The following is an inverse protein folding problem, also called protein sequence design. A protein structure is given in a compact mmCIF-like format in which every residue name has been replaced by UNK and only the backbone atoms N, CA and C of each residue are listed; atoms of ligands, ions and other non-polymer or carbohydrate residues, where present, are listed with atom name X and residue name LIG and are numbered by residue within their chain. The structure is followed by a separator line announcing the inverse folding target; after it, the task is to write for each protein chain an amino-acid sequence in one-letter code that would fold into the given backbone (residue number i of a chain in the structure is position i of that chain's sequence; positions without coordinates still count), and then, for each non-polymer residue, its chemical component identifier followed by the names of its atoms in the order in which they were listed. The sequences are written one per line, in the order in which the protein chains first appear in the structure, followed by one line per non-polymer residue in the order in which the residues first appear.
data_IF_719721989085
#
_entry.id   IF_719721989085
#
_cell.length_a   1.000
_cell.length_b   1.000
_cell.length_c   1.000
_cell.angle_alpha   90.00
_cell.angle_beta   90.00
_cell.angle_gamma   90.00
#
_symmetry.space_group_name_H-M   'P 1'
#
loop_
_entity.id
_entity.type
_entity.pdbx_description
1 polymer ?
#
# COMPACT_ATOMS: atom_id res chain seq x y z
N UNK A 1 34.96 6.26 32.66
CA UNK A 1 34.01 5.01 32.88
C UNK A 1 32.58 5.54 33.44
N UNK A 2 32.02 5.15 32.17
CA UNK A 2 30.77 5.71 31.99
C UNK A 2 29.82 4.44 32.33
N UNK A 3 29.11 4.26 33.46
CA UNK A 3 28.34 3.09 33.59
C UNK A 3 27.15 2.85 33.29
N UNK A 4 27.13 1.48 32.40
CA UNK A 4 26.06 0.76 31.56
C UNK A 4 24.78 0.64 32.20
N UNK A 5 24.29 1.06 32.24
CA UNK A 5 22.81 0.82 33.03
C UNK A 5 21.98 0.38 31.96
N UNK A 6 21.85 -0.93 31.94
CA UNK A 6 20.78 -1.62 31.76
C UNK A 6 19.58 -1.17 32.13
N UNK A 7 18.45 -0.25 31.39
CA UNK A 7 17.47 -0.20 31.63
C UNK A 7 16.08 -1.35 31.14
N UNK A 8 15.37 -1.53 32.68
CA UNK A 8 14.79 -3.15 32.44
C UNK A 8 13.17 -2.83 31.97
N UNK A 9 12.82 -3.25 31.04
CA UNK A 9 11.69 -2.73 29.97
C UNK A 9 10.41 -3.48 30.78
N UNK A 10 10.58 -3.94 31.66
CA UNK A 10 9.59 -5.06 32.61
C UNK A 10 8.56 -4.17 33.73
N UNK A 11 9.24 -3.18 34.23
CA UNK A 11 8.53 -1.99 35.26
C UNK A 11 7.75 -0.76 33.97
N UNK A 12 6.73 -0.80 34.59
CA UNK A 12 5.61 0.50 34.49
C UNK A 12 4.62 0.33 33.36
N UNK A 13 3.61 0.31 34.01
CA UNK A 13 2.44 0.08 33.00
C UNK A 13 1.76 1.25 32.13
N UNK A 14 0.38 0.17 31.60
CA UNK A 14 -1.01 0.85 30.98
C UNK A 14 -0.80 2.34 30.25
N UNK A 15 0.32 3.12 29.84
CA UNK A 15 0.36 4.37 28.99
C UNK A 15 1.66 4.24 28.25
N UNK A 16 2.27 3.57 27.29
CA UNK A 16 3.11 3.71 26.43
C UNK A 16 3.41 4.85 25.24
N UNK A 17 2.83 5.94 25.74
CA UNK A 17 3.69 7.14 24.70
C UNK A 17 5.30 7.49 25.34
N UNK A 18 5.97 6.85 24.35
CA UNK A 18 7.72 7.31 24.64
C UNK A 18 8.07 8.23 24.06
N UNK A 19 8.71 9.45 24.25
CA UNK A 19 9.39 10.27 24.05
C UNK A 19 10.49 9.57 22.77
N UNK A 20 10.15 9.74 21.57
CA UNK A 20 11.26 9.27 20.38
C UNK A 20 12.57 9.79 20.75
N UNK A 21 12.82 10.91 20.97
CA UNK A 21 13.83 11.72 21.32
C UNK A 21 14.88 10.81 22.66
N UNK A 22 14.01 10.07 23.81
CA UNK A 22 14.76 9.62 24.51
C UNK A 22 14.40 7.87 24.01
N UNK A 23 14.40 7.23 23.26
CA UNK A 23 14.51 6.22 23.51
C UNK A 23 15.53 5.81 21.83
N UNK A 24 16.38 4.72 22.25
CA UNK A 24 17.26 3.98 21.21
C UNK A 24 16.68 3.20 20.30
N UNK A 25 17.58 2.89 19.02
CA UNK A 25 17.20 2.11 17.81
C UNK A 25 16.35 0.54 18.01
N UNK A 26 17.25 -0.14 18.70
CA UNK A 26 16.85 -1.18 19.69
C UNK A 26 15.12 -1.58 19.95
N UNK A 27 14.97 -0.23 20.81
CA UNK A 27 13.37 -0.01 21.73
C UNK A 27 12.66 0.48 20.81
N UNK A 28 13.22 1.39 19.95
CA UNK A 28 12.15 1.99 19.11
C UNK A 28 11.34 1.22 17.85
N UNK A 29 12.43 0.04 17.17
CA UNK A 29 11.87 -1.33 16.21
C UNK A 29 10.57 -2.15 17.22
N UNK A 30 11.44 -2.18 18.65
CA UNK A 30 10.33 -3.12 20.38
C UNK A 30 9.18 -2.50 19.92
N UNK A 31 8.78 -1.51 19.72
CA UNK A 31 8.13 -0.51 19.82
C UNK A 31 7.18 -0.43 18.94
N UNK A 32 7.82 -0.34 17.42
CA UNK A 32 6.94 -0.70 16.51
C UNK A 32 6.29 -1.82 15.99
N UNK A 33 7.40 -2.81 16.19
CA UNK A 33 6.58 -4.63 16.47
C UNK A 33 5.22 -4.83 17.44
N UNK A 34 5.34 -4.12 18.48
CA UNK A 34 4.24 -4.06 19.57
C UNK A 34 3.24 -3.26 19.36
N UNK A 35 3.36 -2.27 18.44
CA UNK A 35 2.28 -1.72 17.83
C UNK A 35 1.23 -2.18 16.82
N UNK A 36 1.93 -2.63 15.45
CA UNK A 36 1.98 -4.02 14.80
C UNK A 36 0.71 -4.79 15.18
N UNK A 37 1.21 -5.49 15.80
CA UNK A 37 0.96 -6.12 16.67
C UNK A 37 -0.47 -5.86 17.35
N UNK A 38 -0.33 -4.92 18.27
CA UNK A 38 -1.71 -4.48 18.52
C UNK A 38 -2.72 -4.05 17.52
N UNK A 39 -2.05 -3.48 16.46
CA UNK A 39 -3.17 -3.06 14.92
C UNK A 39 -3.53 -4.45 14.67
N UNK A 40 -2.80 -5.45 14.46
CA UNK A 40 -3.47 -7.00 14.34
C UNK A 40 -4.36 -6.85 14.94
N UNK A 41 -4.38 -7.41 16.12
CA UNK A 41 -5.35 -7.64 17.73
C UNK A 41 -6.41 -6.55 17.68
N UNK A 42 -6.36 -5.36 16.82
CA UNK A 42 -7.77 -4.37 16.81
C UNK A 42 -8.64 -4.88 16.15
N UNK A 43 -8.21 -5.95 14.94
CA UNK A 43 -9.28 -5.92 14.05
C UNK A 43 -10.14 -7.11 14.70
N UNK A 44 -9.80 -8.14 15.78
CA UNK A 44 -10.66 -8.91 16.30
C UNK A 44 -11.62 -8.08 17.23
N UNK A 45 -11.01 -6.79 18.13
CA UNK A 45 -12.03 -6.05 19.12
C UNK A 45 -12.78 -5.80 18.40
N UNK A 46 -12.24 -4.59 17.05
CA UNK A 46 -13.54 -4.14 16.15
C UNK A 46 -14.76 -5.34 16.11
N UNK A 47 -14.35 -6.10 15.50
CA UNK A 47 -15.39 -7.20 15.02
C UNK A 47 -16.38 -7.61 16.42
N UNK A 48 -15.72 -7.96 17.53
CA UNK A 48 -15.91 -8.15 18.62
C UNK A 48 -17.19 -7.00 19.19
N UNK A 49 -16.82 -5.75 18.73
CA UNK A 49 -17.64 -4.96 19.41
C UNK A 49 -19.36 -4.48 18.27
N UNK A 50 -18.65 -4.78 17.26
CA UNK A 50 -19.78 -4.90 15.96
C UNK A 50 -20.44 -5.51 16.43
N UNK A 51 -20.12 -7.25 16.85
CA UNK A 51 -21.10 -7.88 16.95
C UNK A 51 -21.91 -7.52 18.52
N UNK A 52 -21.71 -7.12 19.66
CA UNK A 52 -21.87 -6.90 20.43
C UNK A 52 -23.06 -5.82 20.60
N UNK A 53 -22.63 -4.48 19.54
CA UNK A 53 -23.86 -3.72 19.26
C UNK A 53 -24.92 -4.70 18.01
N UNK A 54 -24.32 -5.59 17.35
CA UNK A 54 -25.32 -5.82 16.67
C UNK A 54 -26.23 -6.83 17.34
N UNK A 55 -25.84 -7.73 18.00
CA UNK A 55 -26.84 -8.66 19.31
C UNK A 55 -27.27 -7.76 20.01
N UNK A 56 -26.93 -6.88 20.67
CA UNK A 56 -27.38 -5.88 21.69
C UNK A 56 -28.50 -5.41 20.83
N UNK A 57 -28.74 -5.01 19.65
CA UNK A 57 -29.57 -3.37 19.03
C UNK A 57 -29.07 -2.36 19.20
N UNK A 58 -27.69 -1.69 19.91
CA UNK A 58 -27.55 -0.80 20.25
C UNK A 58 -27.17 0.24 19.46
N UNK A 59 -27.04 -0.07 17.92
CA UNK A 59 -27.02 0.97 16.73
C UNK A 59 -28.36 1.56 16.91
N UNK A 60 -29.53 1.56 17.54
CA UNK A 60 -30.74 1.94 16.82
C UNK A 60 -30.86 2.95 18.30
N UNK A 61 -30.01 3.47 19.14
CA UNK A 61 -29.59 5.02 19.72
C UNK A 61 -29.85 6.02 19.26
N UNK A 62 -28.43 4.99 18.33
CA UNK A 62 -28.35 6.74 17.30
C UNK A 62 -29.04 6.72 16.11
N UNK A 63 -30.55 6.06 16.28
CA UNK A 63 -31.86 5.79 15.15
C UNK A 63 -31.09 4.51 13.61
N UNK A 64 -30.10 3.93 13.77
CA UNK A 64 -30.01 3.57 12.40
C UNK A 64 -30.54 2.08 12.81
N UNK A 65 -30.99 1.85 11.52
CA UNK A 65 -31.49 0.45 11.23
C UNK A 65 -30.96 -0.74 11.50
N UNK A 66 -29.49 -1.23 11.15
CA UNK A 66 -28.70 -2.13 11.24
C UNK A 66 -27.33 -1.72 11.32
N UNK A 67 -26.85 -2.77 11.58
CA UNK A 67 -25.04 -2.51 12.22
C UNK A 67 -24.20 -1.65 10.78
N UNK A 68 -24.45 -2.04 9.95
CA UNK A 68 -24.27 -1.46 8.68
C UNK A 68 -24.09 0.11 8.31
N UNK A 69 -25.41 -0.07 8.13
CA UNK A 69 -25.73 1.55 7.88
C UNK A 69 -24.57 2.13 9.58
N UNK A 70 -24.66 2.36 10.58
CA UNK A 70 -24.21 2.73 11.65
C UNK A 70 -22.38 2.38 11.75
N UNK A 71 -21.60 1.34 10.85
CA UNK A 71 -20.88 1.15 10.83
C UNK A 71 -19.73 1.93 9.35
N UNK A 72 -20.71 1.74 8.32
CA UNK A 72 -20.36 3.20 7.52
C UNK A 72 -20.42 4.70 7.93
N UNK A 73 -21.26 5.03 8.70
CA UNK A 73 -21.44 6.44 8.95
C UNK A 73 -20.37 6.68 10.04
N UNK A 74 -20.11 6.10 11.06
CA UNK A 74 -19.63 6.24 12.36
C UNK A 74 -18.06 6.04 11.81
N UNK A 75 -17.79 4.92 11.27
CA UNK A 75 -16.22 4.48 11.25
C UNK A 75 -15.92 4.44 9.69
N UNK A 76 -17.00 4.72 8.49
CA UNK A 76 -16.49 4.10 7.05
C UNK A 76 -16.00 3.14 6.61
N UNK A 77 -16.90 1.85 7.94
CA UNK A 77 -16.98 0.55 7.43
C UNK A 77 -17.49 0.14 6.47
N UNK A 78 -17.60 -0.27 5.07
CA UNK A 78 -18.61 -0.86 4.21
C UNK A 78 -19.29 -2.03 4.48
N UNK A 79 -20.49 -2.15 4.57
CA UNK A 79 -21.21 -3.32 4.91
C UNK A 79 -20.22 -5.06 4.96
N UNK A 80 -19.25 -5.04 3.70
CA UNK A 80 -18.56 -6.69 3.68
C UNK A 80 -17.21 -6.73 4.36
N UNK A 81 -17.27 -5.38 5.28
CA UNK A 81 -15.84 -5.23 5.52
C UNK A 81 -16.31 -5.31 7.43
N UNK A 82 -17.31 -4.61 7.50
CA UNK A 82 -17.84 -4.67 8.86
C UNK A 82 -18.25 -6.39 9.02
N UNK A 83 -18.61 -7.04 8.20
CA UNK A 83 -18.90 -8.30 8.54
C UNK A 83 -18.09 -9.51 8.52
N UNK A 84 -16.76 -8.95 7.43
CA UNK A 84 -15.44 -9.73 7.84
C UNK A 84 -15.31 -9.19 9.00
N UNK A 85 -14.82 -8.93 10.10
CA UNK A 85 -14.44 -8.43 11.21
C UNK A 85 -14.97 -9.24 11.88
N UNK A 86 -16.66 -9.13 11.86
CA UNK A 86 -17.08 -9.93 12.64
C UNK A 86 -17.09 -11.47 12.86
N UNK A 87 -17.22 -11.98 11.20
CA UNK A 87 -16.64 -13.38 11.54
C UNK A 87 -15.26 -13.36 11.62
N UNK A 88 -14.38 -13.02 11.47
CA UNK A 88 -13.04 -13.23 12.23
C UNK A 88 -13.09 -13.04 13.36
N UNK A 89 -13.78 -12.47 14.21
CA UNK A 89 -13.49 -12.04 15.55
C UNK A 89 -13.99 -14.11 16.19
N UNK A 90 -15.44 -14.23 15.62
CA UNK A 90 -16.33 -15.28 15.39
C UNK A 90 -15.43 -16.48 15.12
N UNK A 91 -14.65 -17.00 14.40
CA UNK A 91 -13.71 -17.70 14.02
C UNK A 91 -12.69 -18.41 14.85
N UNK A 92 -11.69 -17.09 15.07
CA UNK A 92 -10.16 -17.10 15.36
C UNK A 92 -10.15 -15.82 16.79
N UNK A 93 -10.99 -15.86 17.60
CA UNK A 93 -10.86 -15.45 18.43
C UNK A 93 -10.66 -16.32 19.44
N UNK A 94 -10.14 -16.27 21.13
CA UNK A 94 -10.22 -17.31 21.65
C UNK A 94 -12.09 -17.42 22.24
N UNK A 95 -12.34 -18.74 22.52
CA UNK A 95 -13.35 -18.92 22.67
C UNK A 95 -14.79 -18.75 21.57
N UNK A 96 -14.52 -18.22 20.69
CA UNK A 96 -14.77 -17.59 19.43
C UNK A 96 -16.26 -16.57 20.05
N UNK A 97 -15.94 -15.97 21.15
CA UNK A 97 -16.66 -15.14 21.81
C UNK A 97 -15.82 -14.07 22.84
N UNK A 98 -14.44 -13.74 22.25
CA UNK A 98 -13.38 -12.65 22.86
C UNK A 98 -13.25 -11.13 21.88
N UNK A 99 -12.89 -10.20 22.54
CA UNK A 99 -11.85 -9.47 22.01
C UNK A 99 -10.28 -9.54 21.63
N UNK A 100 -10.05 -10.43 21.97
CA UNK A 100 -8.47 -11.40 21.44
C UNK A 100 -8.66 -12.56 20.92
N UNK A 101 -7.43 -12.43 20.03
CA UNK A 101 -7.60 -13.26 18.88
C UNK A 101 -6.70 -14.71 19.69
N UNK A 102 -7.59 -15.90 19.43
CA UNK A 102 -6.35 -17.02 19.61
C UNK A 102 -4.57 -17.45 19.97
N UNK A 103 -4.34 -18.05 20.90
CA UNK A 103 -2.84 -17.47 20.71
C UNK A 103 -2.28 -19.03 19.55
N UNK A 104 -3.12 -20.06 19.16
CA UNK A 104 -2.70 -20.55 18.04
C UNK A 104 -2.87 -19.92 16.50
N UNK A 105 -3.49 -18.89 16.61
CA UNK A 105 -3.43 -17.87 15.60
C UNK A 105 -2.23 -16.72 15.33
N UNK A 106 -1.37 -16.54 16.45
CA UNK A 106 -0.79 -15.20 16.80
C UNK A 106 0.23 -15.07 15.84
N UNK A 107 0.62 -16.30 14.54
CA UNK A 107 1.36 -15.92 14.04
C UNK A 107 0.55 -15.71 12.61
N UNK A 108 -0.15 -15.88 12.47
CA UNK A 108 -0.82 -15.97 11.49
C UNK A 108 -1.47 -14.19 10.79
N UNK A 109 -0.92 -13.33 9.72
CA UNK A 109 -1.54 -12.57 9.66
C UNK A 109 -2.68 -12.35 9.15
N UNK A 110 -3.38 -11.40 9.25
CA UNK A 110 -4.88 -10.72 8.72
C UNK A 110 -4.99 -11.15 8.14
N UNK A 111 -4.47 -11.01 6.92
CA UNK A 111 -5.10 -11.23 5.16
C UNK A 111 -4.85 -12.52 5.15
N UNK A 112 -3.94 -13.86 5.82
CA UNK A 112 -4.39 -14.99 6.06
C UNK A 112 -5.71 -15.36 7.20
N UNK A 113 -5.84 -14.79 7.88
CA UNK A 113 -6.97 -14.97 8.50
C UNK A 113 -8.01 -15.04 7.81
N UNK A 114 -8.36 -13.72 6.58
CA UNK A 114 -9.51 -13.36 5.98
C UNK A 114 -9.69 -14.38 5.02
N UNK A 115 -8.91 -14.55 4.23
CA UNK A 115 -8.26 -16.15 3.32
C UNK A 115 -8.89 -17.51 4.02
N UNK A 116 -8.62 -17.75 5.40
CA UNK A 116 -8.84 -18.24 5.85
C UNK A 116 -10.96 -19.08 6.00
N UNK A 117 -11.25 -17.43 6.23
CA UNK A 117 -12.57 -17.92 6.52
C UNK A 117 -13.82 -18.24 5.57
N UNK A 118 -13.56 -18.33 4.47
CA UNK A 118 -14.20 -19.28 3.23
C UNK A 118 -13.93 -20.53 2.97
N UNK A 119 -13.12 -21.01 3.80
CA UNK A 119 -11.93 -22.35 3.54
C UNK A 119 -13.01 -23.71 4.46
N UNK A 120 -12.96 -24.86 3.80
CA UNK A 120 -13.10 -25.97 4.84
C UNK A 120 -12.05 -26.34 5.69
N UNK A 121 -12.13 -26.78 6.93
CA UNK A 121 -11.25 -27.78 8.19
C UNK A 121 -10.12 -28.59 7.27
N UNK A 122 -10.50 -29.20 6.74
CA UNK A 122 -9.54 -29.93 5.50
C UNK A 122 -8.52 -29.22 5.03
N UNK A 123 -9.08 -27.95 4.32
CA UNK A 123 -7.88 -26.54 3.66
C UNK A 123 -7.52 -26.10 4.59
N UNK A 124 -8.20 -25.87 5.48
CA UNK A 124 -7.26 -24.67 7.39
C UNK A 124 -6.14 -25.88 7.23
N UNK A 125 -6.46 -26.91 7.76
CA UNK A 125 -5.73 -27.85 7.91
C UNK A 125 -3.74 -27.32 7.25
N UNK A 126 -4.66 -27.36 6.01
CA UNK A 126 -2.95 -27.18 5.06
C UNK A 126 -1.90 -25.63 4.92
N UNK A 127 -2.92 -24.78 6.01
CA UNK A 127 -2.54 -23.50 6.06
C UNK A 127 -1.42 -23.29 7.17
N UNK A 128 -0.64 -23.38 7.33
CA UNK A 128 0.68 -23.10 8.10
C UNK A 128 1.08 -21.11 8.38
N UNK A 129 1.42 -20.20 9.25
CA UNK A 129 1.79 -18.76 9.37
C UNK A 129 2.79 -19.08 8.14
N UNK A 130 3.72 -19.41 7.59
CA UNK A 130 4.64 -19.58 6.36
C UNK A 130 3.78 -19.51 4.83
N UNK A 131 2.47 -20.36 4.71
CA UNK A 131 1.71 -20.59 3.76
C UNK A 131 1.04 -19.06 3.69
N UNK A 132 2.16 -18.71 1.95
CA UNK A 132 1.43 -17.14 1.37
C UNK A 132 0.18 -17.11 1.21
N UNK A 133 -0.94 -15.96 0.90
CA UNK A 133 -1.98 -15.72 0.37
C UNK A 133 -2.31 -16.18 -0.86
N UNK A 134 -1.42 -16.19 -1.89
CA UNK A 134 -1.15 -16.79 -3.34
C UNK A 134 -1.61 -18.34 -3.11
N UNK A 135 -0.82 -19.18 -2.23
CA UNK A 135 -0.58 -20.42 -2.00
C UNK A 135 -2.27 -20.83 -1.61
N UNK A 136 -2.84 -19.77 -0.37
CA UNK A 136 -4.23 -20.32 0.08
C UNK A 136 -5.42 -20.34 -1.07
N UNK A 137 -4.82 -19.50 -1.90
CA UNK A 137 -6.18 -19.22 -2.86
C UNK A 137 -5.79 -20.47 -3.82
N UNK A 138 -4.77 -20.75 -4.13
CA UNK A 138 -4.64 -21.96 -4.82
C UNK A 138 -5.30 -23.36 -3.82
N UNK A 139 -4.87 -23.36 -2.57
CA UNK A 139 -5.18 -24.50 -2.27
C UNK A 139 -6.96 -24.79 -2.25
N UNK A 140 -7.68 -23.24 -2.26
CA UNK A 140 -9.09 -23.20 -2.50
C UNK A 140 -9.35 -23.74 -3.84
N UNK A 141 -8.57 -23.31 -4.81
CA UNK A 141 -9.06 -23.93 -6.24
C UNK A 141 -8.55 -25.42 -6.50
N UNK A 142 -7.67 -25.57 -5.96
CA UNK A 142 -7.06 -27.09 -6.24
C UNK A 142 -8.19 -28.58 -5.54
N UNK A 143 -8.87 -28.47 -4.51
CA UNK A 143 -9.96 -29.14 -3.93
C UNK A 143 -11.31 -28.43 -4.88
N UNK A 144 -11.71 -27.59 -5.13
CA UNK A 144 -12.41 -27.75 -5.92
C UNK A 144 -12.69 -28.70 -7.77
N UNK A 145 -11.25 -28.99 -7.93
CA UNK A 145 -11.12 -29.83 -9.35
C UNK A 145 -11.33 -31.53 -8.62
N UNK A 146 -11.28 -31.77 -7.83
CA UNK A 146 -11.07 -33.37 -6.91
C UNK A 146 -12.57 -33.06 -6.56
N UNK A 147 -13.08 -32.57 -6.41
CA UNK A 147 -15.26 -32.77 -6.50
C UNK A 147 -15.81 -32.83 -7.26
N UNK A 148 -15.03 -32.46 -8.61
CA UNK A 148 -16.31 -32.73 -10.15
C UNK A 148 -15.69 -33.73 -10.78
N UNK A 149 -14.74 -34.79 -10.15
CA UNK A 149 -14.99 -36.02 -10.72
C UNK A 149 -15.38 -37.27 -10.66
N UNK A 150 -16.55 -37.22 -8.95
CA UNK A 150 -17.53 -37.70 -8.72
C UNK A 150 -18.93 -37.43 -7.80
N UNK A 151 -19.62 -37.11 -8.75
CA UNK A 151 -20.45 -36.78 -8.54
C UNK A 151 -21.99 -35.99 -9.54
N UNK A 152 -23.06 -36.87 -10.34
CA UNK A 152 -24.00 -36.22 -11.18
C UNK A 152 -24.53 -34.59 -10.33
N UNK A 153 -25.22 -33.94 -11.56
CA UNK A 153 -25.22 -32.59 -11.30
C UNK A 153 -26.23 -31.93 -10.27
N UNK A 154 -25.77 -31.59 -9.14
CA UNK A 154 -26.10 -31.13 -8.17
C UNK A 154 -25.61 -29.58 -8.87
N UNK A 155 -27.50 -28.70 -8.48
CA UNK A 155 -27.66 -27.08 -8.89
C UNK A 155 -26.21 -26.25 -9.14
N UNK A 156 -25.91 -25.57 -9.75
CA UNK A 156 -25.53 -24.52 -10.08
C UNK A 156 -25.31 -23.89 -8.94
N UNK A 157 -24.05 -24.04 -7.97
CA UNK A 157 -24.56 -22.79 -7.12
C UNK A 157 -24.79 -21.44 -7.38
N UNK A 158 -25.20 -20.82 -7.29
CA UNK A 158 -25.98 -19.49 -7.60
C UNK A 158 -24.74 -18.70 -7.09
N UNK A 159 -24.18 -17.76 -7.76
CA UNK A 159 -23.15 -16.46 -7.13
C UNK A 159 -24.09 -15.91 -6.22
N UNK A 160 -23.48 -16.01 -5.34
CA UNK A 160 -23.47 -15.39 -3.83
C UNK A 160 -23.39 -14.04 -4.08
N UNK A 161 -24.66 -13.04 -3.85
CA UNK A 161 -24.41 -11.53 -4.42
C UNK A 161 -24.17 -10.94 -2.79
N UNK A 162 -22.43 -10.43 -3.01
CA UNK A 162 -21.78 -10.15 -1.92
C UNK A 162 -20.15 -10.56 -2.03
N UNK A 163 -19.59 -11.41 -3.46
CA UNK A 163 -18.60 -11.55 -3.30
C UNK A 163 -17.29 -10.53 -3.35
N UNK A 164 -16.63 -9.91 -2.17
CA UNK A 164 -15.44 -9.16 -2.14
C UNK A 164 -14.24 -9.70 -2.63
N UNK A 165 -13.88 -8.89 -3.47
CA UNK A 165 -11.93 -9.42 -3.73
C UNK A 165 -10.93 -8.32 -2.82
N UNK A 166 -10.82 -8.89 -1.98
CA UNK A 166 -9.10 -8.14 -1.90
C UNK A 166 -8.56 -7.03 -2.93
N UNK A 167 -8.91 -7.45 -4.19
CA UNK A 167 -8.36 -6.80 -5.52
C UNK A 167 -9.08 -5.67 -5.67
N UNK A 168 -10.45 -5.59 -5.40
CA UNK A 168 -11.38 -4.52 -5.70
C UNK A 168 -12.12 -3.97 -4.45
N UNK A 169 -11.80 -3.98 -3.37
CA UNK A 169 -12.34 -3.57 -2.42
C UNK A 169 -11.64 -2.96 -1.09
N UNK A 170 -10.05 -3.48 -1.79
CA UNK A 170 -8.86 -3.31 -0.83
C UNK A 170 -7.28 -2.85 -1.47
N UNK A 171 -7.37 -2.22 -2.68
CA UNK A 171 -5.85 -2.63 -3.61
C UNK A 171 -4.73 -2.05 -3.05
N UNK A 172 -5.05 -1.28 -2.28
CA UNK A 172 -3.99 -0.94 -1.37
C UNK A 172 -3.09 -2.03 -0.26
N UNK A 173 -4.00 -2.84 -0.16
CA UNK A 173 -3.24 -4.02 0.37
C UNK A 173 -2.76 -5.08 0.02
N UNK A 174 -2.87 -5.13 -1.28
CA UNK A 174 -2.15 -6.25 -2.65
C UNK A 174 -0.82 -5.84 -2.28
N UNK A 175 -0.12 -7.01 -2.14
CA UNK A 175 1.82 -7.23 -2.69
C UNK A 175 1.62 -7.26 -3.86
N UNK A 176 2.35 -6.29 -4.59
CA UNK A 176 2.26 -6.76 -5.78
C UNK A 176 2.95 -8.27 -6.12
N UNK A 177 2.21 -8.92 -6.82
CA UNK A 177 2.50 -10.47 -7.39
C UNK A 177 3.51 -10.05 -8.48
N UNK A 178 4.35 -9.40 -8.54
CA UNK A 178 5.70 -10.01 -9.35
C UNK A 178 6.50 -10.74 -8.69
N UNK A 179 6.51 -11.77 -8.25
CA UNK A 179 7.94 -12.53 -7.55
C UNK A 179 8.85 -12.36 -8.69
N UNK A 180 10.19 -11.85 -8.23
CA UNK A 180 11.09 -11.43 -9.09
C UNK A 180 11.89 -13.06 -9.44
N UNK A 181 11.53 -13.93 -9.77
CA UNK A 181 12.17 -15.22 -10.42
C UNK A 181 11.30 -15.62 -11.60
N UNK A 182 12.31 -15.70 -12.56
CA UNK A 182 12.50 -15.95 -14.03
C UNK A 182 11.41 -15.39 -15.21
N UNK A 183 11.78 -13.97 -15.48
CA UNK A 183 11.92 -13.54 -16.71
C UNK A 183 12.85 -12.63 -17.00
N UNK A 184 14.23 -13.32 -16.78
CA UNK A 184 15.25 -12.98 -18.40
C UNK A 184 15.65 -13.65 -19.43
N UNK A 185 14.08 -13.49 -20.29
CA UNK A 185 13.96 -14.56 -21.86
C UNK A 185 13.15 -13.92 -22.46
N UNK A 186 13.43 -12.47 -23.37
CA UNK A 186 13.01 -12.45 -24.62
C UNK A 186 11.65 -12.97 -25.23
N UNK A 187 10.73 -11.91 -24.90
CA UNK A 187 9.83 -11.79 -26.51
C UNK A 187 9.52 -10.53 -27.18
N UNK A 188 10.23 -10.07 -28.15
CA UNK A 188 9.54 -8.95 -28.59
C UNK A 188 8.36 -9.16 -29.23
N UNK A 189 7.45 -8.59 -29.15
CA UNK A 189 6.25 -8.78 -29.45
C UNK A 189 6.53 -8.01 -31.28
N UNK A 190 6.44 -9.01 -32.01
CA UNK A 190 6.45 -8.78 -33.40
C UNK A 190 5.16 -8.42 -33.56
N UNK A 191 5.27 -7.00 -34.47
CA UNK A 191 4.16 -6.84 -35.60
C UNK A 191 4.15 -5.11 -35.52
N UNK A 192 5.00 -4.36 -34.66
CA UNK A 192 4.84 -3.12 -35.02
C UNK A 192 6.21 -2.04 -35.81
N UNK A 193 5.99 -2.33 -37.19
CA UNK A 193 7.13 -1.17 -37.57
C UNK A 193 7.49 -0.03 -37.36
N UNK A 194 8.25 -0.32 -36.82
CA UNK A 194 8.71 0.82 -36.06
C UNK A 194 9.60 2.04 -37.66
N UNK A 195 9.25 3.27 -37.87
CA UNK A 195 9.59 4.01 -38.43
C UNK A 195 10.92 4.65 -38.26
N UNK A 196 12.14 4.76 -38.89
CA UNK A 196 13.48 5.14 -38.31
C UNK A 196 13.16 6.44 -37.70
N UNK A 197 12.79 7.38 -38.42
CA UNK A 197 12.88 8.54 -38.24
C UNK A 197 11.91 8.84 -36.75
N UNK A 198 10.92 8.19 -35.73
CA UNK A 198 10.46 8.00 -34.92
C UNK A 198 11.64 7.95 -33.59
N UNK A 199 12.37 6.94 -33.71
CA UNK A 199 13.25 5.99 -32.56
C UNK A 199 14.59 7.65 -33.00
N UNK A 200 15.01 8.15 -33.91
CA UNK A 200 15.84 9.41 -34.06
C UNK A 200 15.38 10.50 -33.71
N UNK A 201 14.03 10.63 -33.49
CA UNK A 201 13.24 11.87 -32.98
C UNK A 201 12.99 11.97 -31.39
N UNK A 202 12.68 10.36 -30.72
CA UNK A 202 13.04 9.89 -29.23
C UNK A 202 13.91 9.95 -29.29
N UNK A 203 15.60 9.94 -29.80
CA UNK A 203 16.90 9.75 -29.42
C UNK A 203 17.26 11.39 -29.00
N UNK A 204 17.18 12.65 -30.07
CA UNK A 204 17.10 13.50 -30.02
C UNK A 204 16.21 14.41 -29.12
N UNK A 205 15.30 14.03 -28.83
CA UNK A 205 14.22 14.96 -27.43
C UNK A 205 14.94 14.48 -26.09
N UNK A 206 15.62 13.54 -26.23
CA UNK A 206 16.61 12.85 -24.92
C UNK A 206 17.36 13.32 -24.36
N UNK A 207 18.25 13.81 -25.96
CA UNK A 207 19.82 14.28 -25.75
C UNK A 207 19.42 15.82 -25.57
N UNK A 208 18.39 16.77 -26.13
CA UNK A 208 18.30 18.00 -25.41
C UNK A 208 17.90 18.17 -24.22
N UNK A 209 17.19 17.37 -23.63
CA UNK A 209 16.31 17.09 -22.33
C UNK A 209 17.68 17.26 -21.35
N UNK A 210 18.75 16.50 -21.61
CA UNK A 210 19.43 16.06 -20.68
C UNK A 210 20.61 17.16 -21.26
N UNK A 211 20.82 17.77 -22.03
CA UNK A 211 21.64 19.13 -22.39
C UNK A 211 21.08 20.52 -21.51
N UNK A 212 19.83 20.43 -21.61
CA UNK A 212 19.56 21.32 -20.51
C UNK A 212 19.81 21.33 -19.13
N UNK A 213 19.11 19.79 -18.79
CA UNK A 213 19.67 20.02 -17.27
C UNK A 213 21.08 20.30 -16.78
N UNK A 214 21.84 19.96 -17.81
CA UNK A 214 23.62 19.82 -17.73
C UNK A 214 24.14 21.58 -17.47
N UNK A 215 23.09 22.47 -17.93
CA UNK A 215 23.55 23.75 -18.08
C UNK A 215 22.92 24.49 -17.05
N UNK A 216 22.27 23.79 -16.12
CA UNK A 216 21.73 24.69 -15.19
C UNK A 216 23.01 24.94 -13.99
N UNK A 217 23.47 26.10 -13.95
CA UNK A 217 24.42 26.63 -13.09
C UNK A 217 23.75 27.12 -11.67
N UNK A 218 22.83 27.69 -11.47
CA UNK A 218 22.67 28.38 -10.22
C UNK A 218 20.89 27.45 -9.93
N UNK A 219 20.58 28.16 -8.67
CA UNK A 219 19.27 27.64 -7.76
C UNK A 219 18.10 27.75 -8.42
N UNK A 220 18.27 29.47 -8.85
CA UNK A 220 16.83 29.43 -9.65
C UNK A 220 16.67 29.16 -11.31
N UNK A 221 17.56 28.74 -12.41
CA UNK A 221 17.55 27.68 -13.04
C UNK A 221 16.95 26.76 -13.33
N UNK A 222 17.36 26.15 -12.02
CA UNK A 222 16.95 24.56 -11.57
C UNK A 222 15.06 24.41 -10.96
N UNK A 223 14.69 25.68 -10.26
CA UNK A 223 13.49 26.16 -9.61
C UNK A 223 12.85 26.24 -11.18
N UNK A 224 13.08 27.02 -12.62
CA UNK A 224 12.49 27.39 -13.72
C UNK A 224 12.62 26.13 -14.17
N UNK A 225 13.37 25.63 -14.55
CA UNK A 225 13.27 24.14 -15.35
C UNK A 225 12.33 23.28 -14.32
N UNK A 226 12.28 22.51 -13.12
CA UNK A 226 11.07 22.19 -12.43
C UNK A 226 9.98 22.69 -12.92
N UNK A 227 9.72 23.96 -12.38
CA UNK A 227 8.20 24.42 -12.87
C UNK A 227 8.19 24.56 -14.36
N UNK A 228 9.00 23.77 -15.79
CA UNK A 228 8.68 23.90 -17.19
C UNK A 228 8.24 21.87 -17.47
N UNK A 229 7.83 21.31 -16.16
CA UNK A 229 7.42 19.87 -16.08
C UNK A 229 6.67 19.70 -17.22
N UNK A 230 6.07 20.21 -18.04
CA UNK A 230 4.76 20.37 -18.80
C UNK A 230 5.53 20.09 -20.12
N UNK A 231 6.63 20.60 -20.05
CA UNK A 231 7.74 20.20 -21.04
C UNK A 231 8.22 19.13 -21.75
N UNK A 232 8.17 18.49 -20.36
CA UNK A 232 8.49 16.60 -20.41
C UNK A 232 7.88 16.08 -21.19
N UNK A 233 6.25 16.47 -21.58
CA UNK A 233 5.38 15.75 -22.28
C UNK A 233 4.42 14.91 -21.29
N UNK A 234 3.07 14.75 -21.88
CA UNK A 234 2.17 14.40 -20.47
C UNK A 234 2.40 12.51 -20.80
N UNK A 235 2.95 12.19 -19.80
CA UNK A 235 3.21 10.86 -19.73
C UNK A 235 1.91 9.89 -19.74
N UNK A 236 1.09 10.50 -18.41
CA UNK A 236 -0.47 9.87 -18.13
C UNK A 236 -1.42 10.57 -17.75
N UNK A 237 -2.54 10.55 -17.81
CA UNK A 237 -3.76 11.03 -17.38
C UNK A 237 -4.88 10.42 -17.15
N UNK A 238 -4.84 10.30 -15.56
CA UNK A 238 -6.24 9.45 -15.04
C UNK A 238 -7.71 10.46 -14.94
N UNK A 239 -8.55 9.88 -15.75
CA UNK A 239 -9.56 10.94 -16.49
C UNK A 239 -10.74 9.98 -15.20
N UNK A 240 -10.44 9.50 -13.78
CA UNK A 240 -11.62 9.16 -12.63
C UNK A 240 -11.29 9.99 -12.13
N UNK A 241 -9.75 10.46 -11.80
CA UNK A 241 -9.51 11.50 -10.82
C UNK A 241 -9.09 12.43 -11.14
N UNK A 242 -9.04 12.79 -12.33
CA UNK A 242 -8.64 14.25 -13.04
C UNK A 242 -7.19 14.58 -12.32
N UNK A 243 -6.10 13.87 -13.14
CA UNK A 243 -4.73 13.88 -12.48
C UNK A 243 -3.95 13.65 -13.64
N UNK A 244 -3.28 14.69 -13.94
CA UNK A 244 -2.01 14.61 -15.15
C UNK A 244 -0.54 14.10 -14.45
N UNK A 245 0.39 13.20 -14.97
CA UNK A 245 1.57 12.79 -14.39
C UNK A 245 2.38 13.04 -15.72
N UNK A 246 3.21 13.64 -15.16
CA UNK A 246 5.00 14.31 -16.35
C UNK A 246 5.82 13.07 -15.57
N UNK A 247 6.69 12.96 -16.71
CA UNK A 247 7.92 11.68 -15.92
C UNK A 247 9.33 12.48 -16.51
N UNK A 248 9.99 12.59 -16.14
CA UNK A 248 11.60 12.63 -16.29
C UNK A 248 12.94 11.43 -15.74
N UNK A 249 12.99 10.75 -16.74
CA UNK A 249 14.32 9.67 -16.35
C UNK A 249 15.45 10.39 -16.97
N UNK A 250 16.12 9.97 -15.64
CA UNK A 250 17.66 11.01 -15.16
C UNK A 250 18.34 9.75 -15.69
N UNK A 251 20.33 9.82 -16.14
CA UNK A 251 20.75 9.03 -16.73
C UNK A 251 21.35 8.24 -16.06
N UNK A 252 21.36 8.72 -14.17
CA UNK A 252 21.67 7.75 -13.29
C UNK A 252 20.71 6.82 -12.94
N UNK A 253 19.61 6.62 -13.29
CA UNK A 253 18.45 5.28 -13.41
C UNK A 253 17.06 6.38 -12.48
N UNK A 254 17.45 7.50 -11.97
CA UNK A 254 16.59 8.16 -11.12
C UNK A 254 15.64 8.68 -11.82
N UNK A 255 13.92 8.78 -11.26
CA UNK A 255 13.35 9.43 -12.02
C UNK A 255 12.20 10.33 -11.41
N UNK A 256 11.66 11.28 -11.85
CA UNK A 256 11.25 12.63 -11.06
C UNK A 256 9.95 11.76 -11.93
N UNK A 257 8.59 12.21 -11.31
CA UNK A 257 7.51 12.09 -11.65
C UNK A 257 6.76 13.89 -10.54
N UNK A 258 5.69 13.91 -11.85
CA UNK A 258 5.00 15.33 -11.25
C UNK A 258 3.62 14.82 -11.52
N UNK A 259 3.02 15.05 -10.29
CA UNK A 259 1.11 14.99 -10.29
C UNK A 259 1.13 16.31 -10.25
N UNK A 260 0.26 16.49 -11.07
CA UNK A 260 -0.62 17.76 -11.83
C UNK A 260 -2.17 17.54 -11.52
N UNK A 261 -3.15 18.31 -10.52
CA UNK A 261 -3.98 18.74 -10.34
C UNK A 261 -5.04 19.93 -10.86
N UNK A 262 -5.01 19.55 -12.34
CA UNK A 262 -5.71 21.12 -12.70
C UNK A 262 -6.63 21.51 -12.30
N UNK A 263 -6.75 22.63 -12.02
CA UNK A 263 -8.18 23.98 -11.72
C UNK A 263 -8.52 23.73 -10.28
N UNK A 264 -7.82 23.76 -9.55
CA UNK A 264 -8.20 22.80 -8.06
C UNK A 264 -8.89 23.86 -7.38
N UNK A 265 -9.61 23.31 -6.37
CA UNK A 265 -10.41 25.00 -5.93
C UNK A 265 -9.47 25.26 -4.16
N UNK A 266 -8.90 26.41 -4.54
CA UNK A 266 -7.83 26.35 -3.32
C UNK A 266 -8.81 27.09 -2.47
N UNK A 267 -8.60 26.51 -0.92
CA UNK A 267 -10.26 27.41 0.06
C UNK A 267 -9.54 28.50 0.86
N UNK A 268 -8.09 28.94 0.29
CA UNK A 268 -8.01 30.15 1.08
C UNK A 268 -7.86 31.08 0.40
N UNK A 269 -7.51 30.86 -0.77
CA UNK A 269 -7.72 31.78 -1.87
C UNK A 269 -8.90 32.80 -2.77
N UNK A 270 -9.96 31.05 -2.88
CA UNK A 270 -11.74 31.11 -3.41
C UNK A 270 -11.10 31.27 -4.83
N UNK A 271 -9.84 30.71 -5.43
CA UNK A 271 -9.54 30.92 -7.03
C UNK A 271 -9.79 29.63 -6.95
N UNK A 272 -9.50 29.08 -8.76
CA UNK A 272 -8.70 27.80 -9.10
C UNK A 272 -7.27 28.01 -9.30
N UNK A 273 -6.46 27.22 -9.22
CA UNK A 273 -5.56 26.83 -9.18
C UNK A 273 -4.38 25.33 -10.03
N UNK A 274 -3.69 25.59 -10.96
CA UNK A 274 -3.43 24.12 -11.21
C UNK A 274 -2.54 24.03 -9.70
N UNK A 275 -2.63 22.72 -9.20
CA UNK A 275 -1.57 22.03 -8.00
C UNK A 275 -0.55 21.15 -8.76
N UNK A 276 0.50 21.50 -8.04
CA UNK A 276 1.41 20.12 -8.75
C UNK A 276 2.35 20.12 -7.41
N UNK A 277 2.70 18.09 -7.57
CA UNK A 277 3.83 17.65 -6.71
C UNK A 277 4.33 16.87 -7.27
N UNK A 278 5.60 17.16 -6.61
CA UNK A 278 7.33 16.23 -7.17
C UNK A 278 7.51 15.10 -6.43
N UNK A 279 7.71 14.08 -7.44
CA UNK A 279 8.05 12.84 -6.67
C UNK A 279 9.58 12.04 -7.25
N UNK A 280 10.34 11.97 -6.17
CA UNK A 280 11.55 11.57 -6.84
C UNK A 280 12.37 10.26 -6.62
N UNK A 281 11.94 9.61 -7.53
CA UNK A 281 13.21 7.89 -6.91
C UNK A 281 13.85 7.87 -8.00
N UNK A 282 14.67 8.18 -6.48
CA UNK A 282 16.07 8.52 -6.31
C UNK A 282 16.68 7.16 -6.32
N UNK A 283 17.90 6.43 -7.18
CA UNK A 283 18.60 5.77 -7.57
C UNK A 283 19.63 5.91 -6.20
N UNK A 284 20.46 4.81 -5.96
CA UNK A 284 21.07 4.61 -4.68
C UNK A 284 20.94 5.41 -3.64
N UNK A 285 19.99 6.41 -3.58
CA UNK A 285 19.72 7.02 -2.03
C UNK A 285 20.57 6.24 -0.99
N UNK A 286 21.07 7.57 0.07
CA UNK A 286 21.47 6.92 1.58
C UNK A 286 20.28 6.92 2.12
N UNK A 287 19.78 5.76 2.51
CA UNK A 287 18.78 5.34 3.73
C UNK A 287 20.05 5.68 5.09
N UNK A 288 18.89 5.37 6.37
CA UNK A 288 19.67 5.67 7.67
C UNK A 288 20.81 4.06 8.05
N UNK A 289 21.91 4.55 8.33
CA UNK A 289 23.00 3.35 8.96
C UNK A 289 23.60 2.78 7.70
N UNK A 290 23.98 3.65 6.83
CA UNK A 290 24.84 3.38 5.52
C UNK A 290 24.29 1.97 4.25
N UNK A 291 22.95 2.05 4.51
CA UNK A 291 21.89 1.56 3.89
C UNK A 291 21.80 2.71 2.40
N UNK A 292 22.64 1.68 1.51
CA UNK A 292 21.64 1.89 0.07
C UNK A 292 20.93 1.39 -0.42
N UNK A 293 19.73 2.49 -0.95
CA UNK A 293 18.02 1.74 -1.33
C UNK A 293 17.59 3.04 -2.74
N UNK A 294 17.40 2.00 -3.65
CA UNK A 294 16.07 3.11 -5.07
C UNK A 294 14.79 3.33 -4.29
N UNK A 295 14.56 4.48 -4.17
CA UNK A 295 13.41 5.06 -3.99
C UNK A 295 12.19 4.35 -4.78
N UNK A 296 11.24 3.99 -4.05
CA UNK A 296 10.03 3.53 -5.19
C UNK A 296 9.22 5.29 -4.90
N UNK A 297 8.17 4.71 -6.05
CA UNK A 297 7.33 5.79 -6.11
C UNK A 297 6.09 5.83 -4.98
N UNK A 298 5.50 6.50 -3.97
CA UNK A 298 5.22 7.09 -2.80
C UNK A 298 4.01 7.89 -3.27
N UNK A 299 2.87 8.04 -2.45
CA UNK A 299 1.58 9.36 -2.50
C UNK A 299 3.06 10.51 -1.79
N UNK A 300 4.17 10.62 -0.93
CA UNK A 300 5.06 11.34 -0.54
C UNK A 300 5.01 12.45 -1.56
N UNK A 301 5.31 13.64 -1.35
CA UNK A 301 6.15 14.75 -2.20
C UNK A 301 7.27 15.14 -1.54
N UNK A 302 8.31 15.64 -2.84
CA UNK A 302 9.63 16.12 -2.29
C UNK A 302 9.79 17.38 -2.48
N UNK A 303 9.84 18.00 -1.63
CA UNK A 303 10.36 19.80 -1.37
C UNK A 303 11.02 19.92 -2.67
N UNK A 304 10.82 20.87 -3.08
CA UNK A 304 11.90 21.94 -4.23
C UNK A 304 13.11 21.91 -3.48
N UNK A 305 13.37 22.29 -1.87
CA UNK A 305 14.44 22.32 -1.98
C UNK A 305 15.52 21.21 -1.77
N UNK A 306 14.69 19.97 -1.69
CA UNK A 306 15.47 18.91 -2.03
C UNK A 306 16.03 18.14 -3.27
N UNK A 307 15.00 18.77 -4.40
CA UNK A 307 15.03 18.13 -5.76
C UNK A 307 16.11 19.10 -5.79
N UNK A 308 16.13 20.38 -5.71
CA UNK A 308 17.00 21.47 -6.26
C UNK A 308 18.87 20.71 -5.94
N UNK A 309 19.33 19.87 -4.46
CA UNK A 309 20.08 19.50 -3.92
C UNK A 309 20.34 18.22 -5.14
N UNK A 310 19.28 17.56 -5.40
CA UNK A 310 19.41 16.24 -6.29
C UNK A 310 20.00 16.62 -7.13
N UNK A 311 19.33 17.58 -8.17
CA UNK A 311 19.65 17.85 -9.40
C UNK A 311 21.19 19.20 -9.38
N UNK A 312 21.72 19.51 -8.35
CA UNK A 312 23.13 19.81 -8.15
C UNK A 312 24.21 18.49 -8.30
N UNK A 313 23.62 17.41 -8.38
CA UNK A 313 24.71 15.84 -8.47
C UNK A 313 24.88 16.19 -10.11
N UNK A 314 24.27 16.29 -10.88
CA UNK A 314 24.22 16.52 -12.00
C UNK A 314 25.63 17.32 -12.85
N UNK A 315 26.14 18.26 -12.69
CA UNK A 315 26.83 19.01 -12.69
C UNK A 315 27.73 18.19 -13.68
N UNK A 316 28.35 18.74 -14.78
CA UNK A 316 29.66 18.26 -15.41
C UNK A 316 30.97 18.19 -14.56
N UNK A 317 31.78 17.04 -14.46
CA UNK A 317 32.83 17.08 -13.95
C UNK A 317 33.98 17.03 -14.76
#
# INVERSE_FOLDING_TARGET
MGINKKFSVMSLGNARIFDPEKVGYIDSVEIIREELLKTKKSFIKIGWYLKHIQKCNLYSEDGYQNIYDFAFDKFNLTQPTATRFMQVCEEFSKDHDSPELDDKYADYSVSQLFEMLPMTEEQKEKVTPATTVRQMRQIKKNDQVKVKENKEPVIPEEIIPGQTSIEKDFPEYMPNNNDDSEIYTTSYKDGEEYIEGEYQEIKEKVQDQWSELMALKNNDQRKAWLAQYKKWGLWYYDGHIDVNYYKYDFPDGSRLIVTEYPQRYCYWKKEQEDQYYFHLLEKKSKGYGNIVYDKQYVHNTDSETYLLEFLKGFKEK
#
